data_IF_515041832987
#
_entry.id   IF_515041832987
#
_cell.length_a   1.000
_cell.length_b   1.000
_cell.length_c   1.000
_cell.angle_alpha   90.00
_cell.angle_beta   90.00
_cell.angle_gamma   90.00
#
_symmetry.space_group_name_H-M   'P 1'
#
loop_
_entity.id
_entity.type
_entity.pdbx_description
1 polymer ?
#
# COMPACT_ATOMS: atom_id res chain seq x y z
N UNK A 1 18.37 16.71 17.06
CA UNK A 1 19.45 16.42 15.78
C UNK A 1 18.75 15.14 14.74
N UNK A 2 17.51 16.16 14.24
CA UNK A 2 16.60 15.11 12.74
C UNK A 2 17.82 14.78 11.79
N UNK A 3 17.97 13.46 11.36
CA UNK A 3 18.65 12.82 10.43
C UNK A 3 17.81 13.22 8.68
N UNK A 4 17.72 13.56 8.30
CA UNK A 4 17.16 13.80 6.82
C UNK A 4 17.78 12.17 6.08
N UNK A 5 17.24 11.22 6.42
CA UNK A 5 17.28 9.88 5.70
C UNK A 5 16.56 10.08 4.46
N UNK A 6 17.25 10.52 2.69
CA UNK A 6 16.79 10.22 1.54
C UNK A 6 16.00 9.28 1.37
N UNK A 7 14.79 9.33 1.02
CA UNK A 7 13.46 8.54 0.58
C UNK A 7 13.99 7.97 -0.80
N UNK A 8 14.34 6.78 -0.81
CA UNK A 8 14.53 5.70 -1.76
C UNK A 8 13.10 5.53 -2.72
N UNK A 9 13.64 5.86 -3.65
CA UNK A 9 12.91 5.36 -5.13
C UNK A 9 13.31 4.57 -5.91
N UNK A 10 12.64 3.45 -5.91
CA UNK A 10 13.05 1.85 -6.61
C UNK A 10 12.87 2.12 -7.86
N UNK A 11 13.57 2.46 -8.89
CA UNK A 11 12.88 2.34 -10.50
C UNK A 11 13.75 1.13 -10.86
N UNK A 12 13.05 -0.23 -11.23
CA UNK A 12 13.60 -1.17 -11.58
C UNK A 12 13.23 -1.16 -13.11
N UNK A 13 15.09 -1.28 -13.77
CA UNK A 13 15.32 -1.64 -15.90
C UNK A 13 15.45 -0.69 -16.35
N UNK A 14 16.59 -0.20 -16.53
CA UNK A 14 17.14 -0.08 -18.20
C UNK A 14 18.82 0.21 -18.01
N UNK A 15 19.41 -0.37 -19.56
CA UNK A 15 20.84 -0.44 -19.86
C UNK A 15 21.26 1.06 -19.98
N UNK A 16 22.62 0.90 -20.30
CA UNK A 16 23.35 2.71 -20.29
C UNK A 16 23.04 3.15 -21.47
N UNK A 17 22.04 4.54 -21.49
CA UNK A 17 21.92 5.50 -22.45
C UNK A 17 21.41 6.87 -21.87
N UNK A 18 22.17 7.19 -20.25
CA UNK A 18 21.41 8.17 -19.71
C UNK A 18 22.00 9.13 -18.75
N UNK A 19 22.38 10.18 -19.71
CA UNK A 19 22.42 11.34 -19.02
C UNK A 19 21.44 12.19 -19.27
N UNK A 20 20.24 12.11 -19.94
CA UNK A 20 19.23 12.99 -19.86
C UNK A 20 17.96 12.48 -19.34
N UNK A 21 17.83 10.88 -18.75
CA UNK A 21 16.70 10.29 -18.19
C UNK A 21 16.87 10.56 -16.97
N UNK A 22 18.17 10.90 -16.50
CA UNK A 22 18.43 11.10 -14.74
C UNK A 22 17.79 12.44 -14.49
N UNK A 23 17.85 13.25 -15.40
CA UNK A 23 17.15 14.99 -14.91
C UNK A 23 15.30 14.63 -14.88
N UNK A 24 14.63 14.13 -15.87
CA UNK A 24 13.51 14.07 -15.89
C UNK A 24 12.44 12.81 -14.63
N UNK A 25 13.81 12.60 -14.48
CA UNK A 25 12.78 11.19 -12.75
C UNK A 25 12.85 12.29 -11.59
N UNK A 26 14.04 12.72 -11.64
CA UNK A 26 14.29 13.59 -10.45
C UNK A 26 13.13 14.39 -10.12
N UNK A 27 13.21 15.08 -11.49
CA UNK A 27 12.07 16.34 -11.30
C UNK A 27 10.53 15.73 -10.63
N UNK A 28 9.75 14.66 -11.67
CA UNK A 28 8.51 13.78 -11.32
C UNK A 28 8.73 13.40 -9.77
N UNK A 29 9.81 13.29 -9.15
CA UNK A 29 9.54 13.18 -7.75
C UNK A 29 9.71 14.06 -7.23
N UNK A 30 10.45 14.86 -7.26
CA UNK A 30 10.09 16.33 -6.62
C UNK A 30 8.64 17.04 -6.46
N UNK A 31 8.43 16.46 -7.70
CA UNK A 31 6.82 17.31 -7.91
C UNK A 31 5.57 16.46 -7.20
N UNK A 32 6.06 15.10 -6.87
CA UNK A 32 5.60 13.92 -6.03
C UNK A 32 5.24 14.23 -4.78
N UNK A 33 6.51 14.33 -4.52
CA UNK A 33 6.48 14.90 -3.45
C UNK A 33 6.14 15.99 -2.45
N UNK A 34 6.28 17.29 -3.34
CA UNK A 34 5.60 18.55 -3.29
C UNK A 34 4.03 18.07 -2.75
N UNK A 35 3.43 17.61 -3.82
CA UNK A 35 2.06 16.83 -4.01
C UNK A 35 1.48 16.35 -2.37
N UNK A 36 2.26 15.16 -1.90
CA UNK A 36 2.29 14.67 -0.81
C UNK A 36 2.58 15.56 0.15
N UNK A 37 3.36 16.45 0.59
CA UNK A 37 3.47 17.59 1.31
C UNK A 37 2.32 18.02 1.76
N UNK A 38 1.73 18.84 0.77
CA UNK A 38 0.32 19.33 0.50
C UNK A 38 -0.87 18.91 1.11
N UNK A 39 -0.96 17.48 0.94
CA UNK A 39 -1.90 16.75 1.57
C UNK A 39 -1.51 16.07 2.64
N UNK A 40 -0.71 16.67 3.72
CA UNK A 40 -0.26 16.06 4.96
C UNK A 40 -1.33 15.90 6.16
N UNK A 41 -2.42 16.94 6.61
CA UNK A 41 -3.81 17.08 7.46
C UNK A 41 -3.92 16.13 6.92
N UNK A 42 -5.05 15.62 5.61
CA UNK A 42 -5.80 14.78 5.07
C UNK A 42 -5.31 13.23 5.14
N UNK A 43 -4.27 13.24 4.84
CA UNK A 43 -3.22 12.05 5.36
C UNK A 43 -3.43 11.60 7.04
N UNK A 44 -2.80 12.44 7.49
CA UNK A 44 -3.62 12.84 8.73
C UNK A 44 -4.60 12.15 9.47
N UNK A 45 -6.01 12.34 9.10
CA UNK A 45 -6.90 11.66 9.36
C UNK A 45 -7.54 11.07 8.81
N UNK A 46 -6.78 10.50 7.89
CA UNK A 46 -7.27 9.01 7.20
C UNK A 46 -6.70 8.04 8.27
N UNK A 47 -5.03 8.08 8.40
CA UNK A 47 -4.32 7.08 8.89
C UNK A 47 -4.89 7.05 10.60
N UNK A 48 -5.20 8.27 11.16
CA UNK A 48 -6.07 8.38 12.72
C UNK A 48 -7.23 7.28 12.29
N UNK A 49 -8.19 7.56 11.53
CA UNK A 49 -9.59 7.03 11.13
C UNK A 49 -9.11 5.24 11.02
N UNK A 50 -7.78 4.84 10.02
CA UNK A 50 -7.70 3.68 9.78
C UNK A 50 -7.28 3.27 11.14
N UNK A 51 -6.26 3.93 12.03
CA UNK A 51 -5.89 3.23 13.62
C UNK A 51 -7.16 2.92 14.67
N UNK A 52 -8.00 3.65 14.05
CA UNK A 52 -9.12 3.62 14.91
C UNK A 52 -10.24 2.06 14.40
N UNK A 53 -10.12 1.85 13.69
CA UNK A 53 -10.75 0.67 12.64
C UNK A 53 -9.48 -0.62 13.04
N UNK A 54 -8.53 -0.41 13.38
CA UNK A 54 -7.21 -1.48 13.67
C UNK A 54 -6.91 -1.78 14.89
N UNK A 55 -7.71 -1.16 15.98
CA UNK A 55 -7.08 -0.32 16.81
C UNK A 55 -6.70 -1.85 18.65
N UNK A 56 -7.77 -2.44 18.29
CA UNK A 56 -8.01 -3.23 19.40
C UNK A 56 -8.61 -2.50 20.58
N UNK A 57 -8.68 -1.30 20.45
CA UNK A 57 -8.84 -0.64 22.09
C UNK A 57 -7.91 0.23 22.40
N UNK A 58 -6.76 0.55 20.93
CA UNK A 58 -5.76 1.76 21.28
C UNK A 58 -5.60 2.88 20.24
N UNK A 59 -6.07 4.03 20.25
CA UNK A 59 -6.57 5.01 19.49
C UNK A 59 -4.50 6.04 19.14
N UNK A 60 -4.06 5.45 19.77
CA UNK A 60 -2.36 6.55 19.19
C UNK A 60 -1.98 5.77 17.88
N UNK A 61 -1.76 6.95 17.31
CA UNK A 61 -0.74 7.19 15.75
C UNK A 61 -0.09 8.45 15.72
N UNK A 62 0.87 8.04 15.84
CA UNK A 62 2.49 9.14 15.34
C UNK A 62 2.60 8.48 13.71
N UNK A 63 2.80 9.28 12.89
CA UNK A 63 3.50 9.38 11.29
C UNK A 63 4.32 9.54 11.65
N UNK A 64 5.30 9.42 11.25
CA UNK A 64 6.96 9.19 11.29
C UNK A 64 7.41 9.98 10.20
N UNK A 65 7.24 9.16 9.25
CA UNK A 65 7.43 10.19 7.73
C UNK A 65 6.75 9.16 6.58
N UNK A 66 7.07 9.46 5.51
CA UNK A 66 7.04 8.56 4.25
C UNK A 66 8.10 7.90 4.04
N UNK A 67 8.13 6.42 3.77
CA UNK A 67 8.45 5.78 3.50
C UNK A 67 9.47 4.89 2.42
N UNK A 68 8.01 5.03 1.61
CA UNK A 68 8.04 4.99 0.18
C UNK A 68 6.97 5.25 -0.86
N UNK A 69 7.36 5.66 -2.12
CA UNK A 69 6.18 6.32 -2.87
C UNK A 69 6.38 5.24 -4.28
N UNK A 70 5.31 4.69 -4.86
CA UNK A 70 4.69 3.57 -5.86
C UNK A 70 4.45 4.37 -7.42
N UNK A 71 4.62 4.80 -8.09
CA UNK A 71 3.77 5.46 -9.11
C UNK A 71 3.34 4.67 -9.88
N UNK A 72 2.09 4.24 -9.97
CA UNK A 72 1.23 3.91 -11.41
C UNK A 72 0.92 4.30 -12.48
N UNK A 73 0.68 5.80 -12.41
CA UNK A 73 0.40 6.29 -13.34
C UNK A 73 1.13 8.04 -13.06
N UNK A 74 1.89 8.06 -14.00
CA UNK A 74 3.22 9.00 -14.11
C UNK A 74 1.91 10.01 -13.53
N UNK A 75 2.81 11.53 -12.71
CA UNK A 75 2.23 12.61 -12.22
C UNK A 75 2.19 13.84 -13.67
N UNK A 76 1.41 14.29 -13.77
CA UNK A 76 1.27 15.61 -15.21
C UNK A 76 1.05 16.38 -14.44
N UNK A 77 1.50 17.69 -14.67
CA UNK A 77 1.54 19.18 -14.16
C UNK A 77 0.75 20.05 -15.54
N UNK A 78 -0.06 20.95 -15.43
CA UNK A 78 -0.43 21.69 -16.47
C UNK A 78 -0.47 23.54 -15.76
N UNK A 79 -0.12 24.08 -15.76
CA UNK A 79 0.11 25.51 -15.47
C UNK A 79 0.07 25.50 -13.67
N UNK A 80 1.23 24.32 -13.21
CA UNK A 80 1.82 24.35 -11.45
C UNK A 80 0.44 23.19 -11.07
N UNK A 81 -0.74 22.85 -11.51
CA UNK A 81 -1.44 22.19 -11.02
C UNK A 81 -2.01 20.69 -11.42
N UNK A 82 -2.21 19.37 -10.94
CA UNK A 82 -2.13 17.89 -11.42
C UNK A 82 -3.26 18.26 -12.13
N UNK A 83 -3.07 17.03 -13.38
CA UNK A 83 -3.85 16.93 -14.04
C UNK A 83 -4.61 15.81 -14.65
N UNK A 84 -3.09 14.82 -13.75
CA UNK A 84 -3.56 13.04 -14.49
C UNK A 84 -1.95 12.86 -13.05
N UNK A 85 -2.71 11.37 -12.80
CA UNK A 85 -1.33 10.60 -11.63
C UNK A 85 -2.21 9.61 -11.18
N UNK A 86 -1.59 8.93 -10.76
CA UNK A 86 -1.76 7.79 -9.56
C UNK A 86 -1.10 7.39 -9.06
N UNK A 87 -0.46 7.62 -7.74
CA UNK A 87 0.47 6.76 -6.61
C UNK A 87 -0.01 6.15 -5.49
N UNK A 88 0.60 5.45 -5.00
CA UNK A 88 0.53 5.00 -3.39
C UNK A 88 1.86 5.70 -3.02
N UNK A 89 1.50 5.87 -1.47
CA UNK A 89 2.55 6.40 -0.61
C UNK A 89 2.32 5.44 1.04
N UNK A 90 3.55 4.95 1.13
CA UNK A 90 3.68 4.27 2.23
C UNK A 90 4.03 4.78 3.21
N UNK A 91 3.32 4.79 4.30
CA UNK A 91 4.03 5.83 5.84
C UNK A 91 4.46 4.82 6.35
N UNK A 92 5.80 5.12 7.68
CA UNK A 92 6.22 4.38 9.03
C UNK A 92 5.47 5.06 9.70
N UNK A 93 4.79 4.34 10.75
CA UNK A 93 4.04 5.20 11.40
C UNK A 93 4.18 4.09 13.13
N UNK A 94 4.38 4.89 14.21
CA UNK A 94 4.32 4.23 15.39
C UNK A 94 2.73 4.01 15.92
N UNK A 95 2.20 3.16 16.14
CA UNK A 95 0.77 2.55 16.07
C UNK A 95 0.66 2.19 18.15
N UNK A 96 0.88 2.36 18.90
CA UNK A 96 0.56 2.26 20.22
C UNK A 96 1.74 1.14 20.48
N UNK A 97 3.04 2.41 19.96
CA UNK A 97 4.33 1.73 20.38
C UNK A 97 5.25 1.20 19.75
N UNK A 98 4.08 0.39 18.56
CA UNK A 98 4.64 -0.77 17.64
C UNK A 98 4.76 -0.13 16.23
N UNK A 99 5.76 -0.07 15.65
CA UNK A 99 6.18 0.47 14.03
C UNK A 99 5.49 -0.42 13.24
N UNK A 100 5.06 0.18 12.62
CA UNK A 100 4.09 -0.43 11.49
C UNK A 100 4.04 0.53 10.09
N UNK A 101 3.56 -0.27 8.99
CA UNK A 101 3.13 0.08 7.82
C UNK A 101 2.05 0.63 7.13
N UNK A 102 1.67 2.24 6.65
CA UNK A 102 0.32 2.07 6.30
C UNK A 102 0.65 2.63 5.11
N UNK A 103 -0.83 2.35 4.08
CA UNK A 103 -0.71 2.96 2.75
C UNK A 103 -1.85 3.84 2.72
N UNK A 104 -0.94 5.12 1.60
CA UNK A 104 -2.75 5.94 1.21
C UNK A 104 -2.23 5.55 -0.34
N UNK A 105 -3.16 5.48 -1.29
CA UNK A 105 -3.72 5.93 -2.64
C UNK A 105 -3.94 7.55 -2.53
N UNK A 106 -2.98 7.60 -4.01
CA UNK A 106 -3.22 9.17 -4.62
C UNK A 106 -3.99 9.24 -5.73
N UNK A 107 -4.63 9.95 -6.16
CA UNK A 107 -4.98 9.96 -7.60
C UNK A 107 -5.33 11.48 -8.22
N UNK A 108 -5.45 11.78 -9.03
CA UNK A 108 -5.69 12.69 -9.92
C UNK A 108 -7.08 12.67 -10.13
N UNK A 109 -7.99 12.90 -9.42
CA UNK A 109 -10.00 13.04 -10.48
C UNK A 109 -10.13 14.80 -10.26
N UNK A 110 -10.18 15.12 -11.48
CA UNK A 110 -11.13 16.47 -11.98
C UNK A 110 -9.93 17.26 -11.49
N UNK A 111 -8.50 17.38 -11.62
CA UNK A 111 -7.37 18.17 -10.93
C UNK A 111 -7.20 18.28 -9.37
N UNK A 112 -8.27 17.55 -8.55
CA UNK A 112 -7.82 17.35 -7.56
C UNK A 112 -7.21 16.09 -7.24
N UNK A 113 -6.65 15.83 -6.08
CA UNK A 113 -6.04 14.99 -5.13
C UNK A 113 -6.96 13.96 -4.08
N UNK A 114 -7.44 12.89 -4.93
CA UNK A 114 -8.51 12.01 -4.50
C UNK A 114 -7.29 10.94 -3.12
N UNK A 115 -7.70 11.43 -2.08
CA UNK A 115 -7.22 10.13 -1.02
C UNK A 115 -8.05 8.80 -0.64
N UNK A 116 -7.10 7.73 -0.71
CA UNK A 116 -8.08 6.77 -0.76
C UNK A 116 -6.78 5.58 0.07
N UNK A 117 -7.48 5.10 1.78
CA UNK A 117 -7.43 3.99 2.23
C UNK A 117 -6.49 2.27 1.62
N UNK A 118 -5.48 2.31 1.92
CA UNK A 118 -5.28 1.14 1.29
C UNK A 118 -4.49 -0.07 2.54
N UNK A 119 -4.55 -1.16 2.41
CA UNK A 119 -4.45 -2.47 3.32
C UNK A 119 -3.30 -2.10 4.11
N UNK A 120 -2.92 -2.36 5.10
CA UNK A 120 -1.56 -1.76 5.99
C UNK A 120 -0.69 -3.05 5.59
N UNK A 121 0.75 -2.49 5.97
CA UNK A 121 2.04 -3.67 5.70
C UNK A 121 2.47 -2.99 4.38
N UNK A 122 3.17 -4.00 3.51
CA UNK A 122 4.37 -3.36 2.77
C UNK A 122 3.58 -3.90 1.38
N UNK A 123 2.37 -4.26 1.43
CA UNK A 123 1.74 -4.79 -0.17
C UNK A 123 1.63 -3.94 -1.68
N UNK A 124 2.23 -4.78 -2.11
CA UNK A 124 2.60 -4.05 -3.94
C UNK A 124 1.68 -3.87 -4.65
N UNK A 125 0.79 -4.44 -4.23
CA UNK A 125 -0.88 -4.56 -5.02
C UNK A 125 -1.57 -3.00 -5.23
N UNK A 126 -1.62 -2.42 -6.32
CA UNK A 126 -2.19 -1.70 -5.70
C UNK A 126 -3.97 -1.78 -5.80
N UNK A 127 -5.14 -0.01 -6.05
CA UNK A 127 -6.08 -0.39 -5.20
C UNK A 127 -7.10 -0.69 -5.76
N UNK A 128 -7.00 -1.28 -7.12
CA UNK A 128 -8.17 -2.59 -8.21
C UNK A 128 -8.20 -3.53 -7.44
N UNK A 129 -6.61 -3.76 -7.69
CA UNK A 129 -5.83 -5.14 -7.04
C UNK A 129 -6.47 -6.14 -5.79
N UNK A 130 -6.24 -4.85 -4.89
CA UNK A 130 -6.64 -4.89 -3.13
C UNK A 130 -8.17 -5.22 -3.19
N UNK A 131 -8.97 -4.53 -4.11
CA UNK A 131 -10.39 -4.93 -3.93
C UNK A 131 -10.60 -6.27 -4.46
N UNK A 132 -10.32 -6.89 -5.42
CA UNK A 132 -10.20 -8.02 -5.58
C UNK A 132 -10.46 -8.80 -4.91
N UNK A 133 -8.72 -8.98 -4.16
CA UNK A 133 -7.98 -9.80 -3.38
C UNK A 133 -9.10 -9.98 -1.75
N UNK A 134 -9.71 -8.41 -1.38
CA UNK A 134 -10.68 -8.20 -0.25
C UNK A 134 -11.43 -9.09 -0.68
N UNK A 135 -12.10 -8.88 -1.59
CA UNK A 135 -13.41 -9.68 -1.85
C UNK A 135 -13.15 -11.28 -1.66
N UNK A 136 -12.41 -11.65 -1.91
CA UNK A 136 -11.50 -13.01 -2.35
C UNK A 136 -11.03 -13.51 -0.96
N UNK A 137 -10.68 -12.92 0.39
CA UNK A 137 -10.25 -12.89 1.51
C UNK A 137 -11.45 -13.33 2.75
N UNK A 138 -12.77 -12.15 2.58
CA UNK A 138 -13.56 -11.98 2.77
C UNK A 138 -14.68 -13.79 2.84
N UNK A 139 -14.78 -14.30 1.71
CA UNK A 139 -15.28 -15.03 1.83
C UNK A 139 -14.80 -16.42 2.18
N UNK A 140 -13.40 -16.81 2.32
CA UNK A 140 -12.20 -17.22 2.63
C UNK A 140 -12.60 -17.14 4.34
N UNK A 141 -12.61 -16.01 4.79
CA UNK A 141 -12.54 -15.87 6.05
C UNK A 141 -13.93 -16.52 6.72
N UNK A 142 -14.71 -15.99 5.82
CA UNK A 142 -16.56 -17.13 6.26
C UNK A 142 -16.26 -18.38 6.21
N UNK A 143 -15.60 -19.21 5.21
CA UNK A 143 -15.39 -20.31 4.98
C UNK A 143 -14.74 -20.99 6.13
N UNK A 144 -13.72 -20.57 6.55
CA UNK A 144 -12.57 -20.63 8.10
C UNK A 144 -13.23 -20.30 9.29
N UNK A 145 -14.45 -19.74 9.37
CA UNK A 145 -15.01 -18.94 10.56
C UNK A 145 -16.84 -18.84 10.09
N UNK A 146 -16.89 -19.90 9.76
CA UNK A 146 -18.70 -19.79 9.66
C UNK A 146 -19.61 -19.46 10.72
N UNK A 147 -19.36 -19.21 11.63
CA UNK A 147 -19.81 -19.05 13.00
C UNK A 147 -19.58 -17.28 13.15
N UNK A 148 -18.75 -16.92 12.61
CA UNK A 148 -18.43 -15.13 12.73
C UNK A 148 -19.38 -14.29 11.43
N UNK A 149 -19.31 -13.43 12.37
CA UNK A 149 -20.46 -12.15 11.80
C UNK A 149 -19.72 -11.46 11.22
N UNK A 150 -19.84 -10.24 10.39
CA UNK A 150 -18.90 -9.38 9.73
C UNK A 150 -17.77 -9.60 9.14
N UNK A 151 -17.47 -8.62 8.00
CA UNK A 151 -16.84 -8.98 7.54
C UNK A 151 -14.92 -9.37 8.16
N UNK A 152 -13.73 -9.68 7.85
CA UNK A 152 -12.19 -9.37 8.26
C UNK A 152 -11.63 -8.04 8.14
N UNK A 153 -11.29 -7.94 9.48
CA UNK A 153 -10.23 -6.21 8.98
C UNK A 153 -9.18 -6.89 8.87
N UNK A 154 -8.26 -6.12 7.42
CA UNK A 154 -6.80 -6.65 7.43
C UNK A 154 -5.88 -5.64 7.78
N UNK A 155 -5.09 -6.16 9.15
CA UNK A 155 -4.27 -5.67 9.88
C UNK A 155 -2.92 -5.46 9.40
N UNK A 156 -2.16 -6.72 8.70
CA UNK A 156 -1.21 -6.36 8.07
C UNK A 156 -1.37 -7.05 6.73
N UNK A 157 -0.05 -6.71 5.79
CA UNK A 157 0.27 -7.59 4.79
C UNK A 157 1.78 -7.89 4.72
N UNK A 158 2.26 -8.79 4.23
CA UNK A 158 4.13 -9.26 4.25
C UNK A 158 4.31 -9.57 2.85
N UNK A 159 4.89 -8.94 2.20
CA UNK A 159 5.85 -9.67 1.03
C UNK A 159 6.60 -10.07 1.02
N UNK A 160 5.96 -12.10 1.15
CA UNK A 160 7.12 -13.26 0.63
C UNK A 160 8.17 -13.92 -0.02
N UNK A 161 7.42 -13.06 -1.27
CA UNK A 161 8.42 -13.33 -2.84
C UNK A 161 8.02 -12.07 -3.27
N UNK A 162 9.21 -11.42 -3.96
CA UNK A 162 9.66 -10.23 -4.52
C UNK A 162 9.60 -10.74 -6.11
N UNK A 163 8.86 -9.91 -6.48
CA UNK A 163 9.23 -9.68 -8.10
C UNK A 163 10.46 -9.05 -8.60
N UNK A 164 11.11 -9.64 -10.33
CA UNK A 164 12.40 -9.14 -9.82
C UNK A 164 12.01 -8.10 -11.38
N UNK A 165 10.93 -8.22 -11.88
CA UNK A 165 10.65 -7.47 -13.24
C UNK A 165 9.15 -7.19 -12.88
N UNK A 166 8.84 -6.40 -13.77
CA UNK A 166 7.11 -6.30 -14.01
C UNK A 166 5.76 -7.66 -14.42
N UNK A 167 6.73 -8.89 -14.90
CA UNK A 167 5.99 -10.01 -15.35
C UNK A 167 5.79 -10.91 -14.08
N UNK A 168 6.90 -11.00 -12.95
CA UNK A 168 7.29 -11.72 -12.66
C UNK A 168 6.22 -12.10 -11.24
N UNK A 169 5.87 -13.52 -10.98
CA UNK A 169 5.15 -13.87 -10.03
C UNK A 169 5.87 -13.07 -8.90
N UNK A 170 4.64 -12.69 -7.91
CA UNK A 170 4.91 -12.80 -6.42
C UNK A 170 3.97 -12.91 -5.30
N UNK A 171 4.18 -12.91 -4.05
CA UNK A 171 3.74 -13.87 -3.21
C UNK A 171 3.65 -12.93 -1.95
N UNK A 172 2.08 -12.40 -1.73
CA UNK A 172 1.88 -11.82 -0.09
C UNK A 172 0.92 -12.94 1.41
N UNK A 173 1.79 -12.26 2.17
CA UNK A 173 1.02 -13.06 3.55
C UNK A 173 -0.17 -11.76 3.90
N UNK A 174 -1.40 -12.04 3.56
CA UNK A 174 -2.19 -11.11 4.26
C UNK A 174 -3.04 -11.62 5.25
N UNK A 175 -2.91 -10.91 6.41
CA UNK A 175 -3.49 -11.37 7.91
C UNK A 175 -4.26 -10.10 8.16
N UNK A 176 -5.84 -10.97 8.58
CA UNK A 176 -6.91 -10.35 9.03
C UNK A 176 -7.02 -10.53 10.21
N UNK A 177 -8.22 -9.94 10.76
CA UNK A 177 -8.86 -10.26 11.96
C UNK A 177 -10.36 -10.32 12.05
N UNK A 178 -11.02 -11.11 12.56
CA UNK A 178 -12.52 -11.87 12.33
C UNK A 178 -12.66 -12.19 13.82
N UNK A 179 -13.82 -11.85 14.53
CA UNK A 179 -14.02 -12.80 15.87
C UNK A 179 -12.67 -12.76 16.64
N UNK A 180 -11.67 -11.76 16.83
CA UNK A 180 -10.47 -11.41 17.92
C UNK A 180 -9.78 -12.86 17.63
N UNK A 181 -9.83 -13.42 16.36
CA UNK A 181 -8.67 -14.26 16.25
C UNK A 181 -8.23 -14.00 14.38
N UNK A 182 -7.02 -14.53 14.15
CA UNK A 182 -6.17 -13.78 13.21
C UNK A 182 -6.34 -15.24 12.21
N UNK A 183 -7.04 -14.63 10.88
CA UNK A 183 -7.03 -15.25 9.58
C UNK A 183 -5.48 -15.27 9.22
N UNK A 184 -5.40 -15.78 8.19
CA UNK A 184 -4.18 -15.75 7.23
C UNK A 184 -4.07 -16.00 5.89
N UNK A 185 -4.14 -15.55 4.83
CA UNK A 185 -3.86 -15.96 3.64
C UNK A 185 -2.99 -15.66 2.44
N UNK A 186 -2.28 -16.79 1.64
CA UNK A 186 -1.18 -16.21 1.10
C UNK A 186 -1.85 -16.54 -0.36
N UNK A 187 -1.41 -15.11 -0.82
CA UNK A 187 -2.00 -14.45 -2.19
C UNK A 187 -1.07 -14.73 -3.33
N UNK A 188 -1.18 -14.95 -3.87
CA UNK A 188 0.04 -15.99 -4.96
C UNK A 188 -0.23 -14.91 -6.08
N UNK A 189 -0.03 -13.66 -6.94
CA UNK A 189 0.17 -13.08 -7.94
C UNK A 189 0.43 -13.16 -9.20
N UNK A 190 0.12 -12.92 -10.17
CA UNK A 190 0.40 -13.56 -11.38
C UNK A 190 0.32 -12.66 -12.84
N UNK A 191 1.04 -11.67 -13.16
CA UNK A 191 0.85 -10.93 -14.09
C UNK A 191 1.18 -11.79 -15.11
N UNK A 192 -0.03 -11.13 -16.57
CA UNK A 192 -0.25 -11.47 -17.93
C UNK A 192 -0.54 -10.57 -18.63
N UNK A 193 -0.64 -11.09 -19.85
CA UNK A 193 -0.78 -9.59 -20.69
C UNK A 193 -2.55 -8.58 -20.96
N UNK A 194 -3.05 -9.42 -19.92
CA UNK A 194 -4.16 -8.40 -19.65
C UNK A 194 -4.46 -7.64 -17.98
N UNK A 195 -3.46 -7.98 -17.38
CA UNK A 195 -3.23 -7.72 -16.27
C UNK A 195 -3.11 -8.72 -15.32
N UNK A 196 -3.08 -8.69 -14.02
CA UNK A 196 -2.99 -9.30 -13.39
C UNK A 196 -3.53 -10.46 -12.47
N UNK A 197 -3.70 -11.55 -12.26
CA UNK A 197 -4.64 -12.60 -11.83
C UNK A 197 -3.80 -13.10 -10.47
N UNK A 198 -4.68 -13.65 -9.55
CA UNK A 198 -4.33 -14.25 -7.96
C UNK A 198 -5.22 -15.59 -7.77
N UNK A 199 -4.30 -16.00 -7.13
CA UNK A 199 -4.93 -17.22 -6.68
C UNK A 199 -4.48 -17.11 -4.70
N UNK A 200 -5.35 -17.42 -3.66
CA UNK A 200 -5.36 -17.52 -2.80
C UNK A 200 -5.02 -18.75 -2.25
N UNK A 201 -4.21 -19.64 -0.64
CA UNK A 201 -4.32 -20.40 0.06
C UNK A 201 -3.63 -20.22 1.36
N UNK A 202 -4.38 -21.25 2.29
CA UNK A 202 -4.08 -21.26 3.59
C UNK A 202 -2.51 -21.27 3.88
N UNK A 203 -2.08 -20.46 5.01
CA UNK A 203 -0.64 -20.62 5.39
C UNK A 203 0.17 -21.74 5.69
N UNK A 204 0.95 -22.73 5.41
CA UNK A 204 1.29 -23.84 6.03
C UNK A 204 1.48 -23.81 7.10
N UNK A 205 1.99 -22.74 7.88
CA UNK A 205 2.09 -22.50 9.38
C UNK A 205 1.23 -21.93 9.97
N UNK A 206 0.68 -22.63 10.86
CA UNK A 206 -0.62 -22.03 11.76
C UNK A 206 0.12 -20.15 11.87
N UNK A 207 -0.50 -19.63 12.12
CA UNK A 207 -0.06 -18.17 12.34
C UNK A 207 -0.65 -18.20 13.67
N UNK A 208 0.85 -17.69 14.75
CA UNK A 208 1.25 -17.41 16.01
C UNK A 208 -0.20 -16.93 16.69
N UNK A 209 -0.29 -17.87 17.91
CA UNK A 209 -1.64 -17.01 18.48
C UNK A 209 -1.41 -15.61 18.76
#
# INVERSE_FOLDING_TARGET
MWRVLALTVLVAGLLPVAWGQAQSQSKAVTEIETVIAAQKDKVGAILLQQQRSLADGCGTLAILMPSAVTVYEPLQMQSGKPVKGSWQVRYAVDACGMAQLRNIAMDVVNGNIALAEMVPGDTLTDRALQKDVLKSFDMAAEVAMPKCVGNPVIRETRVQIHPNGADDVWQELWIGRMCGRDVGQIVKFMPNAKGTTFRMSLPKATLAK
#
